data_IF_574606366313
#
_entry.id   IF_574606366313
#
_cell.length_a   1.000
_cell.length_b   1.000
_cell.length_c   1.000
_cell.angle_alpha   90.00
_cell.angle_beta   90.00
_cell.angle_gamma   90.00
#
_symmetry.space_group_name_H-M   'P 1'
#
loop_
_entity.id
_entity.type
_entity.pdbx_description
1 polymer ?
#
# COMPACT_ATOMS: atom_id res chain seq x y z
N UNK A 1 -40.96 26.78 22.84
CA UNK A 1 -39.37 26.68 22.52
C UNK A 1 -38.90 25.69 22.68
N UNK A 2 -38.08 25.07 21.73
CA UNK A 2 -37.75 23.27 22.16
C UNK A 2 -36.43 23.65 20.33
N UNK A 3 -35.37 23.61 21.68
CA UNK A 3 -33.83 23.51 20.99
C UNK A 3 -33.56 22.58 20.81
N UNK A 4 -33.24 22.79 19.34
CA UNK A 4 -33.00 21.49 19.11
C UNK A 4 -31.36 20.94 19.53
N UNK A 5 -31.31 19.68 19.54
CA UNK A 5 -30.48 19.01 20.24
C UNK A 5 -28.83 18.68 18.92
N UNK A 6 -28.16 19.46 19.52
CA UNK A 6 -26.83 19.72 18.88
C UNK A 6 -26.36 18.01 18.71
N UNK A 7 -26.59 17.19 18.24
CA UNK A 7 -25.40 16.27 18.01
C UNK A 7 -23.98 16.27 17.75
N UNK A 8 -23.36 15.99 18.55
CA UNK A 8 -21.46 16.28 18.17
C UNK A 8 -20.98 15.50 17.22
N UNK A 9 -21.44 16.06 16.34
CA UNK A 9 -21.11 15.30 14.82
C UNK A 9 -19.54 16.09 14.38
N UNK A 10 -18.17 15.18 15.17
CA UNK A 10 -17.33 15.38 14.43
C UNK A 10 -16.97 15.64 12.99
N UNK A 11 -16.53 17.00 13.00
CA UNK A 11 -16.25 17.86 11.71
C UNK A 11 -15.14 16.96 10.67
N UNK A 12 -15.33 15.96 9.66
CA UNK A 12 -14.21 15.52 8.82
C UNK A 12 -13.06 16.53 8.63
N UNK A 13 -11.62 16.14 9.12
CA UNK A 13 -10.34 16.39 8.90
C UNK A 13 -10.97 16.92 7.61
N UNK A 14 -9.52 18.01 6.55
CA UNK A 14 -9.54 17.98 5.90
C UNK A 14 -8.25 18.33 5.21
N UNK A 15 -7.55 17.87 3.99
CA UNK A 15 -5.98 18.87 4.15
C UNK A 15 -5.85 20.21 4.56
N UNK A 16 -5.05 20.75 4.60
CA UNK A 16 -4.46 22.01 5.15
C UNK A 16 -3.92 22.85 3.64
N UNK A 17 -3.30 21.66 3.08
CA UNK A 17 -2.57 22.23 1.64
C UNK A 17 -2.76 21.11 0.50
N UNK A 18 -2.87 21.13 -0.65
CA UNK A 18 -3.12 20.94 -2.19
C UNK A 18 -1.59 19.73 -2.37
N UNK A 19 -0.38 20.94 -2.26
CA UNK A 19 0.46 19.93 -2.03
C UNK A 19 0.84 18.90 -1.25
N UNK A 20 0.43 18.97 -0.05
CA UNK A 20 0.76 17.64 0.96
C UNK A 20 -0.60 16.95 0.94
N UNK A 21 -2.20 17.02 0.01
CA UNK A 21 -3.15 15.81 -0.62
C UNK A 21 -1.82 15.07 -1.33
N UNK A 22 -1.41 16.06 -2.38
CA UNK A 22 -1.08 15.50 -3.39
C UNK A 22 0.35 14.44 -2.98
N UNK A 23 1.42 15.01 -2.38
CA UNK A 23 2.35 14.38 -1.65
C UNK A 23 1.96 12.81 -0.86
N UNK A 24 1.18 13.02 -0.21
CA UNK A 24 0.77 11.75 0.51
C UNK A 24 -0.15 10.76 -0.42
N UNK A 25 -1.02 11.03 -1.71
CA UNK A 25 -1.48 10.31 -2.58
C UNK A 25 -0.36 9.42 -3.19
N UNK A 26 0.44 10.60 -3.92
CA UNK A 26 2.06 9.98 -4.49
C UNK A 26 2.76 9.03 -3.48
N UNK A 27 2.99 9.17 -2.36
CA UNK A 27 3.71 8.28 -1.30
C UNK A 27 2.59 7.02 -1.21
N UNK A 28 1.39 7.14 -1.01
CA UNK A 28 0.56 5.68 -1.12
C UNK A 28 0.63 5.13 -2.75
N UNK A 29 0.63 5.76 -3.86
CA UNK A 29 0.95 4.84 -5.12
C UNK A 29 2.22 4.62 -5.63
N UNK A 30 3.45 4.85 -4.97
CA UNK A 30 4.48 4.63 -4.93
C UNK A 30 5.05 3.30 -4.47
N UNK A 31 5.02 2.35 -4.39
CA UNK A 31 5.22 1.27 -3.33
C UNK A 31 6.93 0.38 -4.06
N UNK A 32 7.09 -0.81 -3.31
CA UNK A 32 8.51 -1.26 -2.97
C UNK A 32 8.30 -2.20 -4.55
N UNK A 33 7.13 -2.48 -5.51
CA UNK A 33 6.96 -3.05 -6.07
C UNK A 33 7.50 -2.19 -7.84
N UNK A 34 7.74 -1.02 -7.53
CA UNK A 34 8.07 -0.37 -8.62
C UNK A 34 10.01 -0.39 -8.78
N UNK A 35 10.48 -0.61 -7.15
CA UNK A 35 11.83 -0.36 -7.16
C UNK A 35 12.13 -1.59 -7.81
N UNK A 36 11.82 -3.09 -7.86
CA UNK A 36 12.16 -4.52 -7.48
C UNK A 36 11.67 -5.35 -9.01
N UNK A 37 10.25 -4.87 -8.90
CA UNK A 37 9.59 -6.10 -9.81
C UNK A 37 9.70 -5.54 -11.39
N UNK A 38 9.28 -3.74 -11.47
CA UNK A 38 9.00 -3.09 -12.38
C UNK A 38 10.38 -3.34 -13.40
N UNK A 39 11.46 -3.46 -12.78
CA UNK A 39 12.91 -3.44 -13.27
C UNK A 39 13.41 -4.45 -13.82
N UNK A 40 12.68 -5.64 -13.48
CA UNK A 40 12.78 -7.10 -13.62
C UNK A 40 12.01 -7.59 -14.29
N UNK A 41 10.90 -7.10 -14.59
CA UNK A 41 9.84 -7.71 -15.85
C UNK A 41 10.62 -6.69 -17.20
N UNK A 42 10.20 -5.79 -16.88
CA UNK A 42 11.41 -4.78 -17.81
C UNK A 42 12.33 -5.39 -18.62
N UNK A 43 13.37 -5.58 -17.88
CA UNK A 43 14.73 -6.42 -18.38
C UNK A 43 14.20 -7.85 -19.04
N UNK A 44 13.12 -8.48 -18.52
CA UNK A 44 12.79 -10.04 -18.91
C UNK A 44 12.08 -9.89 -20.63
N UNK A 45 11.25 -9.07 -20.23
CA UNK A 45 10.04 -8.55 -21.54
C UNK A 45 10.11 -7.47 -22.66
N UNK A 46 12.00 -7.48 -22.69
CA UNK A 46 12.20 -7.12 -24.10
C UNK A 46 12.47 -5.35 -23.67
N UNK A 47 13.10 -4.91 -22.40
CA UNK A 47 13.33 -3.56 -22.48
C UNK A 47 12.16 -2.65 -22.63
N UNK A 48 12.60 -1.52 -23.48
CA UNK A 48 11.89 -0.47 -23.80
C UNK A 48 10.54 -0.42 -24.69
N UNK A 49 10.51 -2.01 -25.16
CA UNK A 49 9.12 -2.50 -25.89
C UNK A 49 8.24 -2.63 -24.86
N UNK A 50 8.97 -3.18 -23.90
CA UNK A 50 7.87 -3.28 -22.37
C UNK A 50 7.04 -2.27 -22.33
N UNK A 51 7.79 -1.31 -21.94
CA UNK A 51 7.69 0.00 -21.09
C UNK A 51 6.79 1.03 -22.09
N UNK A 52 7.15 0.97 -23.10
CA UNK A 52 5.61 1.42 -24.48
C UNK A 52 4.73 0.62 -24.47
N UNK A 53 4.25 -0.55 -24.49
CA UNK A 53 3.01 -1.40 -24.11
C UNK A 53 2.61 -1.08 -22.86
N UNK A 54 3.19 -1.02 -21.71
CA UNK A 54 3.18 -0.31 -20.06
C UNK A 54 2.41 0.90 -20.03
N UNK A 55 3.27 1.64 -20.85
CA UNK A 55 2.20 3.06 -20.65
C UNK A 55 1.21 2.95 -21.20
N UNK A 56 0.54 2.73 -22.29
CA UNK A 56 -0.61 2.18 -23.12
C UNK A 56 -1.78 1.66 -21.78
N UNK A 57 -1.25 0.58 -21.36
CA UNK A 57 -1.69 0.05 -20.37
C UNK A 57 -2.51 0.77 -19.06
N UNK A 58 -1.47 1.56 -19.14
CA UNK A 58 -1.51 2.30 -17.70
C UNK A 58 -2.37 3.19 -18.16
N UNK A 59 -2.28 4.07 -19.25
CA UNK A 59 -3.43 5.46 -19.07
C UNK A 59 -4.69 4.27 -19.86
N UNK A 60 -4.77 3.66 -20.57
CA UNK A 60 -5.73 2.56 -20.95
C UNK A 60 -6.96 2.31 -19.53
N UNK A 61 -6.08 1.57 -19.07
CA UNK A 61 -6.83 1.30 -17.71
C UNK A 61 -6.81 1.93 -16.01
N UNK A 62 -5.80 2.24 -16.03
CA UNK A 62 -5.26 3.34 -14.91
C UNK A 62 -6.33 4.65 -14.52
N UNK A 63 -6.70 4.93 -15.62
CA UNK A 63 -7.16 6.36 -15.55
C UNK A 63 -8.59 5.90 -15.28
N UNK A 64 -9.47 5.15 -16.08
CA UNK A 64 -10.78 4.75 -15.43
C UNK A 64 -10.87 4.55 -14.52
N UNK A 65 -10.13 3.99 -13.81
CA UNK A 65 -10.03 2.81 -12.45
C UNK A 65 -9.67 3.94 -11.53
N UNK A 66 -8.81 4.99 -11.67
CA UNK A 66 -8.87 5.84 -10.43
C UNK A 66 -9.96 6.88 -10.93
N UNK A 67 -10.70 7.43 -11.88
CA UNK A 67 -11.98 8.35 -12.17
C UNK A 67 -13.06 7.62 -11.34
N UNK A 68 -13.43 6.33 -11.71
CA UNK A 68 -14.38 5.25 -10.70
C UNK A 68 -13.81 5.65 -9.57
N UNK A 69 -13.12 5.17 -8.89
CA UNK A 69 -12.48 5.22 -7.30
C UNK A 69 -12.61 6.81 -6.60
N UNK A 70 -12.31 7.36 -7.49
CA UNK A 70 -12.61 9.08 -6.79
C UNK A 70 -13.85 9.70 -7.25
N UNK A 71 -14.41 8.80 -7.92
CA UNK A 71 -16.27 9.17 -7.92
C UNK A 71 -16.84 8.63 -6.75
N UNK A 72 -16.69 7.81 -6.87
CA UNK A 72 -17.30 7.03 -5.62
C UNK A 72 -17.33 7.75 -4.19
N UNK A 73 -15.47 8.07 -3.81
CA UNK A 73 -15.05 8.53 -2.64
C UNK A 73 -15.67 9.62 -2.67
N UNK A 74 -15.78 10.92 -3.74
CA UNK A 74 -16.21 11.65 -3.36
C UNK A 74 -18.19 11.89 -2.95
N UNK A 75 -18.69 10.53 -4.00
CA UNK A 75 -20.56 10.72 -3.64
C UNK A 75 -20.28 10.03 -2.09
N UNK A 76 -19.55 9.08 -1.89
CA UNK A 76 -19.52 8.42 -0.21
C UNK A 76 -19.07 9.25 0.94
N UNK A 77 -18.31 9.97 0.28
CA UNK A 77 -17.39 10.56 1.84
C UNK A 77 -17.17 9.33 3.00
N UNK A 78 -17.12 8.01 2.82
CA UNK A 78 -16.76 7.09 3.68
C UNK A 78 -15.35 6.68 3.20
N UNK A 79 -14.97 5.56 4.16
CA UNK A 79 -14.03 4.59 3.83
C UNK A 79 -14.25 3.74 2.38
N UNK A 80 -13.47 3.28 2.07
CA UNK A 80 -13.95 2.10 1.13
C UNK A 80 -14.82 1.04 1.09
N UNK A 81 -14.73 0.27 2.41
CA UNK A 81 -15.89 -0.55 3.10
C UNK A 81 -17.05 -0.17 3.21
N UNK A 82 -16.92 1.19 4.05
CA UNK A 82 -18.58 1.95 4.37
C UNK A 82 -18.94 2.39 3.12
N UNK A 83 -18.23 2.91 2.17
CA UNK A 83 -19.10 3.22 0.34
C UNK A 83 -19.67 2.33 -0.29
N UNK A 84 -19.47 1.29 0.18
CA UNK A 84 -19.59 -0.07 -0.87
C UNK A 84 -21.63 -0.24 0.48
N UNK A 85 -21.87 -0.20 1.43
CA UNK A 85 -22.76 -0.04 2.17
C UNK A 85 -23.54 1.34 1.79
N UNK A 86 -22.97 2.50 1.64
CA UNK A 86 -23.65 3.45 1.48
C UNK A 86 -24.43 4.12 0.43
N UNK A 87 -23.39 3.35 -0.60
CA UNK A 87 -24.09 3.80 -2.35
C UNK A 87 -24.62 2.53 -2.57
N UNK A 88 -25.23 1.76 -1.36
CA UNK A 88 -25.89 0.29 -2.52
C UNK A 88 -26.87 0.76 -2.92
N UNK A 89 -27.35 0.53 -4.14
CA UNK A 89 -29.17 0.67 -4.71
C UNK A 89 -29.82 -0.40 -3.66
N UNK A 90 -31.06 0.32 -3.12
CA UNK A 90 -32.25 -0.43 -2.87
C UNK A 90 -32.85 -2.21 -3.49
N UNK A 91 -32.44 -2.90 -2.63
CA UNK A 91 -32.51 -4.47 -3.11
C UNK A 91 -31.07 -5.17 -3.97
N UNK A 92 -30.23 -4.04 -3.74
CA UNK A 92 -28.60 -5.13 -3.77
C UNK A 92 -28.24 -5.76 -3.07
N UNK A 93 -27.16 -6.82 -3.52
CA UNK A 93 -26.17 -7.16 -1.91
C UNK A 93 -24.36 -6.83 -2.42
N UNK A 94 -24.32 -5.48 -2.50
CA UNK A 94 -23.00 -5.05 -3.13
C UNK A 94 -22.35 -4.95 -1.63
N UNK A 95 -22.65 -5.00 -0.49
CA UNK A 95 -22.25 -4.65 0.91
C UNK A 95 -21.17 -6.12 1.07
N UNK A 96 -21.49 -7.47 0.06
CA UNK A 96 -20.12 -8.10 0.16
C UNK A 96 -18.99 -8.21 -0.49
N UNK A 97 -18.71 -7.01 -1.10
CA UNK A 97 -17.32 -6.47 -1.61
C UNK A 97 -16.42 -6.05 -1.08
N UNK A 98 -17.50 -5.25 0.22
CA UNK A 98 -16.76 -4.85 1.44
C UNK A 98 -15.54 -5.62 1.93
N UNK A 99 -15.73 -6.91 2.64
CA UNK A 99 -14.76 -7.85 3.03
C UNK A 99 -13.77 -7.87 2.16
N UNK A 100 -13.59 -8.41 0.73
CA UNK A 100 -12.37 -8.02 -0.53
C UNK A 100 -11.79 -7.10 -0.18
N UNK A 101 -12.27 -5.76 -0.23
CA UNK A 101 -11.94 -4.67 0.35
C UNK A 101 -10.56 -4.88 1.77
N UNK A 102 -11.57 -5.16 2.83
CA UNK A 102 -10.75 -4.93 3.96
C UNK A 102 -9.57 -6.33 3.87
N UNK A 103 -10.17 -7.33 3.36
CA UNK A 103 -8.93 -8.45 3.08
C UNK A 103 -7.73 -8.21 2.13
N UNK A 104 -7.74 -7.92 1.20
CA UNK A 104 -7.13 -7.12 0.25
C UNK A 104 -6.06 -6.02 0.99
N UNK A 105 -6.76 -5.25 2.17
CA UNK A 105 -5.93 -4.16 2.80
C UNK A 105 -4.93 -5.26 3.93
N UNK A 106 -5.61 -6.14 3.99
CA UNK A 106 -4.93 -7.21 5.48
C UNK A 106 -3.92 -7.53 4.70
N UNK A 107 -4.17 -8.30 3.82
CA UNK A 107 -3.07 -9.35 2.54
C UNK A 107 -1.83 -8.43 2.61
N UNK A 108 -2.09 -6.82 2.00
CA UNK A 108 -1.09 -6.35 1.68
C UNK A 108 -0.33 -5.64 2.96
N UNK A 109 -0.99 -5.67 4.25
CA UNK A 109 -0.34 -4.70 5.37
C UNK A 109 0.66 -6.12 5.53
N UNK A 110 -0.31 -7.25 5.83
CA UNK A 110 0.77 -8.52 6.12
C UNK A 110 2.39 -8.76 5.10
N UNK A 111 2.18 -8.05 3.98
CA UNK A 111 2.89 -8.55 2.97
C UNK A 111 4.22 -7.42 2.85
N UNK A 112 3.38 -5.75 3.48
CA UNK A 112 3.98 -4.56 3.87
C UNK A 112 5.29 -4.72 4.75
N UNK A 113 4.28 -5.70 6.13
CA UNK A 113 5.39 -5.13 7.35
C UNK A 113 6.77 -5.82 7.54
N UNK A 114 5.95 -7.35 6.87
CA UNK A 114 7.42 -8.59 6.54
C UNK A 114 8.60 -7.72 5.96
N UNK A 115 8.02 -7.13 4.67
CA UNK A 115 9.45 -6.98 3.67
C UNK A 115 10.00 -5.28 4.56
N UNK A 116 8.98 -4.89 5.05
CA UNK A 116 9.52 -3.39 5.12
C UNK A 116 10.06 -3.72 6.94
N UNK A 117 10.39 -5.01 8.05
CA UNK A 117 10.67 -5.36 8.94
C UNK A 117 12.34 -6.13 8.47
N UNK A 118 12.16 -6.22 7.10
CA UNK A 118 14.02 -6.94 6.52
C UNK A 118 15.37 -5.39 6.05
N UNK A 119 14.16 -4.48 5.49
CA UNK A 119 14.48 -3.24 5.29
C UNK A 119 15.43 -2.72 6.53
N UNK A 120 14.67 -2.74 7.55
CA UNK A 120 14.95 -2.13 8.93
C UNK A 120 15.72 -2.47 9.63
N UNK A 121 16.10 -4.13 9.40
CA UNK A 121 16.89 -4.86 10.31
C UNK A 121 18.55 -4.86 9.19
N UNK A 122 18.28 -4.85 7.95
CA UNK A 122 19.18 -4.40 6.97
C UNK A 122 20.12 -2.57 7.26
N UNK A 123 19.26 -2.22 7.90
CA UNK A 123 19.58 -1.29 8.08
C UNK A 123 20.13 -0.86 9.44
N UNK A 124 19.85 -2.03 10.10
CA UNK A 124 20.69 -1.96 11.91
C UNK A 124 22.01 -2.53 11.54
N UNK A 125 21.49 -3.28 10.75
CA UNK A 125 22.98 -4.32 10.28
C UNK A 125 24.23 -3.56 9.73
N UNK A 126 23.72 -2.23 8.18
CA UNK A 126 24.47 -2.00 8.51
C UNK A 126 25.38 -0.32 9.29
N UNK A 127 24.57 0.14 10.47
CA UNK A 127 24.81 0.96 11.31
C UNK A 127 25.88 0.13 12.49
N UNK A 128 25.78 -1.18 12.60
CA UNK A 128 26.74 -2.26 13.64
C UNK A 128 27.60 -2.40 12.80
N UNK A 129 27.78 -2.38 11.36
CA UNK A 129 29.35 -2.69 10.69
C UNK A 129 29.46 -4.20 10.58
N UNK A 130 28.17 -5.05 10.92
CA UNK A 130 28.06 -6.29 10.58
C UNK A 130 27.95 -6.53 9.22
N UNK A 131 28.22 -6.09 8.02
CA UNK A 131 28.90 -6.27 6.81
C UNK A 131 30.57 -5.89 6.53
N UNK A 132 31.10 -5.58 7.44
CA UNK A 132 32.63 -5.22 7.24
C UNK A 132 33.28 -7.10 7.26
N UNK A 133 33.65 -7.02 5.85
CA UNK A 133 34.82 -8.29 5.52
C UNK A 133 33.76 -8.90 5.58
N UNK A 134 32.55 -9.17 4.87
CA UNK A 134 31.55 -10.16 4.71
C UNK A 134 31.53 -10.65 2.95
N UNK A 135 32.03 -11.88 2.85
CA UNK A 135 31.44 -11.84 1.26
C UNK A 135 30.17 -12.19 0.69
N UNK A 136 29.84 -11.86 -0.66
CA UNK A 136 28.69 -11.56 -0.85
C UNK A 136 27.73 -13.02 -0.61
N UNK A 137 27.80 -13.90 -0.31
CA UNK A 137 27.73 -15.44 -0.17
C UNK A 137 27.37 -16.40 1.47
N UNK A 138 28.31 -14.75 2.31
CA UNK A 138 27.92 -14.96 3.74
C UNK A 138 26.69 -13.86 3.78
N UNK A 139 26.69 -12.82 2.96
CA UNK A 139 25.61 -12.03 3.30
C UNK A 139 24.24 -12.69 3.34
N UNK A 140 23.88 -13.60 1.97
CA UNK A 140 23.30 -14.23 1.28
C UNK A 140 22.94 -15.12 2.73
N UNK A 141 23.56 -15.91 3.29
CA UNK A 141 23.69 -17.00 4.10
C UNK A 141 23.12 -16.37 5.40
N UNK A 142 23.21 -15.27 6.09
CA UNK A 142 23.13 -14.72 6.80
C UNK A 142 21.69 -13.89 6.64
N UNK A 143 21.16 -13.58 5.72
CA UNK A 143 19.86 -13.39 5.24
C UNK A 143 18.42 -14.49 5.55
N UNK A 144 19.20 -15.75 4.55
CA UNK A 144 18.59 -16.96 4.72
C UNK A 144 18.55 -17.59 6.30
N UNK A 145 19.51 -17.52 7.01
CA UNK A 145 19.29 -17.75 8.73
C UNK A 145 18.45 -16.64 9.50
N UNK A 146 18.02 -15.59 8.88
CA UNK A 146 17.22 -14.64 9.45
C UNK A 146 15.50 -15.15 8.87
N UNK A 147 15.13 -15.50 7.65
CA UNK A 147 14.11 -16.01 7.10
C UNK A 147 13.53 -17.16 8.55
N UNK A 148 14.79 -18.17 8.95
CA UNK A 148 14.22 -19.22 9.46
C UNK A 148 14.42 -18.69 11.70
N UNK A 149 14.84 -17.34 11.85
CA UNK A 149 14.73 -17.00 13.01
C UNK A 149 13.56 -16.16 13.56
N UNK A 150 12.34 -17.44 13.30
CA UNK A 150 10.63 -16.22 13.47
C UNK A 150 10.41 -15.32 14.67
N UNK A 151 11.31 -15.40 15.74
CA UNK A 151 11.30 -14.42 17.06
C UNK A 151 11.95 -12.88 16.54
N UNK A 152 13.44 -13.14 15.80
CA UNK A 152 14.02 -11.97 14.95
C UNK A 152 12.72 -10.95 14.28
N UNK A 153 12.18 -12.15 13.08
CA UNK A 153 11.42 -11.73 12.10
C UNK A 153 10.36 -10.79 12.80
N UNK A 154 9.26 -12.23 13.73
CA UNK A 154 8.24 -11.05 14.36
C UNK A 154 8.27 -9.95 14.78
N UNK A 155 9.89 -9.57 15.77
CA UNK A 155 10.17 -8.14 16.58
C UNK A 155 10.42 -7.11 15.62
N UNK A 156 11.21 -6.94 14.33
CA UNK A 156 11.07 -6.11 13.33
C UNK A 156 9.98 -5.87 12.60
N UNK A 157 9.31 -7.34 12.38
CA UNK A 157 8.09 -6.76 11.33
C UNK A 157 6.92 -5.90 12.15
N UNK A 158 6.77 -6.01 13.96
CA UNK A 158 6.08 -5.36 14.88
C UNK A 158 6.75 -4.31 14.78
N UNK A 159 7.64 -3.69 15.11
CA UNK A 159 8.32 -3.05 15.10
C UNK A 159 7.89 -1.87 13.83
N UNK A 160 7.64 -1.97 12.42
CA UNK A 160 7.29 -1.40 11.69
C UNK A 160 5.86 -0.94 11.68
#
# INVERSE_FOLDING_TARGET
MEKKTEGTGKRRESFGSRLGFILVSAGCAIGIGNVWRFPYLCGQYGGAAFILIYLVFLVAMGIPIMVCEFSIGRRSRHSAALAFETLEPSGSHWHWYRWISILGSYALMMYYTTVAGWMMKYFAWHLTGEFHGLTPDEIAGKFTSTLTDAPSEAFWTILV
#
